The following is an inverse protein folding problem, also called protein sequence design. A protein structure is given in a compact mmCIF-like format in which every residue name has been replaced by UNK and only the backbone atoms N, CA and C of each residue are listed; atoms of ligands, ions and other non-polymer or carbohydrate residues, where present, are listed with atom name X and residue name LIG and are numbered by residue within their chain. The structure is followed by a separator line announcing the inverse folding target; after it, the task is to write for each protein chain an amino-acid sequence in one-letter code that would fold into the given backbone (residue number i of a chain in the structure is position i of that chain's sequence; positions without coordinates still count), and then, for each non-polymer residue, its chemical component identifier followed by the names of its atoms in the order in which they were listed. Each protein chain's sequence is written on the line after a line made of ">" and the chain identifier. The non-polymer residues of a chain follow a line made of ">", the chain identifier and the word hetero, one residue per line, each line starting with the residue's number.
data_IF_233634050672
#
_entry.id   IF_233634050672
#
_cell.length_a   1.000
_cell.length_b   1.000
_cell.length_c   1.000
_cell.angle_alpha   90.00
_cell.angle_beta   90.00
_cell.angle_gamma   90.00
#
_symmetry.space_group_name_H-M   'P 1'
#
loop_
_entity.id
_entity.type
_entity.pdbx_description
1 polymer ?
#
# COMPACT_ATOMS: atom_id res chain seq x y z
N UNK A 1 27.59 -5.91 10.32
CA UNK A 1 25.96 -6.09 10.53
C UNK A 1 25.23 -4.25 9.90
N UNK A 2 24.97 -4.09 8.78
CA UNK A 2 23.73 -3.07 8.57
C UNK A 2 23.26 -2.63 9.51
N UNK A 3 22.82 -1.60 9.91
CA UNK A 3 21.69 -0.85 10.93
C UNK A 3 20.12 -1.18 10.23
N UNK A 4 19.22 -1.10 11.06
CA UNK A 4 18.24 -1.66 11.33
C UNK A 4 17.70 -0.58 10.66
N UNK A 5 16.85 0.28 10.04
CA UNK A 5 16.37 1.61 10.40
C UNK A 5 15.19 1.63 11.07
N UNK A 6 14.51 3.00 11.99
CA UNK A 6 13.63 2.88 12.44
C UNK A 6 12.23 2.48 11.78
N UNK A 7 11.33 1.73 13.09
CA UNK A 7 9.96 0.77 12.33
C UNK A 7 9.48 2.24 11.94
N UNK A 8 8.84 2.28 10.63
CA UNK A 8 7.90 3.40 10.42
C UNK A 8 6.44 3.74 11.33
N UNK A 9 6.83 4.57 11.75
CA UNK A 9 5.87 5.22 13.08
C UNK A 9 4.31 5.58 12.54
N UNK A 10 4.34 5.99 10.94
CA UNK A 10 3.26 6.45 10.41
C UNK A 10 1.65 5.08 10.59
N UNK A 11 0.61 5.44 10.84
CA UNK A 11 -0.91 4.83 11.01
C UNK A 11 -0.84 4.06 9.84
N UNK A 12 -0.93 2.78 9.79
CA UNK A 12 -1.32 2.04 8.70
C UNK A 12 -2.64 1.95 7.82
N UNK A 13 -2.76 1.96 7.28
CA UNK A 13 -4.18 2.72 6.90
C UNK A 13 -4.27 1.24 6.09
N UNK A 14 -5.68 0.59 6.63
CA UNK A 14 -6.24 -1.12 5.87
C UNK A 14 -6.38 -0.67 4.59
N UNK A 15 -6.16 -1.25 3.12
CA UNK A 15 -6.51 -1.55 2.05
C UNK A 15 -8.18 -0.82 2.02
N UNK A 16 -9.08 -1.45 2.42
CA UNK A 16 -10.31 -0.85 2.66
C UNK A 16 -10.56 0.60 2.92
N UNK A 17 -9.34 0.97 3.77
CA UNK A 17 -9.82 2.66 4.58
C UNK A 17 -8.70 3.42 3.28
N UNK A 18 -8.58 2.85 2.10
CA UNK A 18 -7.59 4.08 1.03
C UNK A 18 -8.66 4.53 0.52
N UNK A 19 -8.61 6.01 -0.04
CA UNK A 19 -9.36 6.95 -0.65
C UNK A 19 -10.03 6.01 -2.27
N UNK A 20 -11.32 5.90 -2.29
CA UNK A 20 -11.39 5.28 -3.67
C UNK A 20 -10.54 5.89 -4.91
N UNK A 21 -10.38 6.91 -5.13
CA UNK A 21 -9.22 6.93 -6.21
C UNK A 21 -8.35 6.26 -6.15
N UNK A 22 -8.10 5.95 -5.50
CA UNK A 22 -5.96 5.07 -4.83
C UNK A 22 -6.51 3.64 -5.29
N UNK A 23 -7.83 3.47 -4.99
CA UNK A 23 -8.14 1.65 -4.95
C UNK A 23 -8.24 1.96 -6.45
N UNK A 24 -9.13 2.66 -7.43
CA UNK A 24 -9.42 2.23 -8.46
C UNK A 24 -8.53 2.64 -9.43
N UNK A 25 -7.41 3.26 -9.07
CA UNK A 25 -5.95 3.97 -9.80
C UNK A 25 -5.14 2.59 -9.97
N UNK A 26 -5.31 1.52 -9.12
CA UNK A 26 -4.40 0.11 -8.44
C UNK A 26 -5.26 -1.01 -9.24
N UNK A 27 -6.69 -0.97 -9.18
CA UNK A 27 -7.83 -1.86 -10.01
C UNK A 27 -6.97 -1.56 -11.73
N UNK A 28 -7.28 -0.24 -12.32
CA UNK A 28 -7.01 0.20 -13.52
C UNK A 28 -5.47 -0.44 -14.24
N UNK A 29 -4.66 -0.08 -13.46
CA UNK A 29 -2.87 -0.75 -13.61
C UNK A 29 -3.14 -1.76 -13.52
N UNK A 30 -3.74 -2.99 -12.25
CA UNK A 30 -3.72 -4.78 -12.62
C UNK A 30 -4.89 -5.07 -12.83
N UNK A 31 -5.51 -4.15 -14.02
CA UNK A 31 -6.81 -4.56 -15.10
C UNK A 31 -8.09 -5.20 -14.70
N UNK A 32 -8.12 -5.20 -13.36
CA UNK A 32 -9.52 -5.72 -12.83
C UNK A 32 -9.37 -5.47 -10.84
N UNK A 33 -10.46 -5.77 -10.25
CA UNK A 33 -10.30 -5.28 -9.48
C UNK A 33 -9.69 -6.16 -8.17
N UNK A 34 -8.93 -5.02 -6.74
CA UNK A 34 -8.00 -6.23 -6.05
C UNK A 34 -9.49 -6.92 -5.10
N UNK A 35 -9.66 -7.72 -5.01
CA UNK A 35 -10.42 -9.14 -4.33
C UNK A 35 -9.89 -9.67 -2.84
N UNK A 36 -8.29 -9.13 -2.96
CA UNK A 36 -7.79 -9.49 -1.59
C UNK A 36 -6.21 -8.87 -1.16
N UNK A 37 -6.05 -8.58 -0.15
CA UNK A 37 -4.92 -7.46 0.35
C UNK A 37 -4.59 -7.31 1.80
N UNK A 38 -3.35 -7.55 1.99
CA UNK A 38 -2.64 -8.16 3.27
C UNK A 38 -1.68 -6.98 2.95
N UNK A 39 -1.86 -6.21 4.64
CA UNK A 39 -1.23 -4.71 4.78
C UNK A 39 0.24 -5.33 5.63
N UNK A 40 1.41 -5.28 5.20
CA UNK A 40 2.48 -5.75 5.80
C UNK A 40 2.55 -6.73 6.96
N UNK A 41 3.13 -6.44 8.03
CA UNK A 41 3.92 -5.72 8.59
C UNK A 41 5.34 -5.04 8.24
N UNK A 42 6.05 -4.14 8.41
CA UNK A 42 7.32 -4.13 8.09
C UNK A 42 7.35 -2.58 7.01
N UNK A 43 8.77 -2.36 7.40
CA UNK A 43 9.19 -1.26 5.98
C UNK A 43 9.33 0.10 7.49
N UNK A 44 10.13 0.93 6.24
CA UNK A 44 10.62 2.11 7.08
C UNK A 44 9.98 3.38 6.89
N UNK A 45 9.27 3.83 5.72
CA UNK A 45 8.53 4.50 4.97
C UNK A 45 6.62 4.80 5.87
N UNK A 46 6.61 5.45 6.43
CA UNK A 46 4.96 5.75 7.26
C UNK A 46 4.32 5.55 5.49
N UNK A 47 3.11 4.97 6.04
CA UNK A 47 2.12 4.84 4.70
C UNK A 47 1.05 3.50 4.46
N UNK A 48 0.41 3.07 3.81
CA UNK A 48 -0.09 1.54 3.74
C UNK A 48 1.11 0.93 2.84
N UNK A 49 1.30 -0.56 3.31
CA UNK A 49 2.24 -1.21 2.65
C UNK A 49 1.63 -2.43 2.04
N UNK A 50 0.96 -3.24 1.11
CA UNK A 50 -0.39 -3.46 0.85
C UNK A 50 0.37 -4.80 0.14
N UNK A 51 0.45 -6.02 0.33
CA UNK A 51 -0.25 -7.13 -1.04
C UNK A 51 -1.21 -7.10 -1.31
N UNK A 52 -1.31 -7.05 -2.41
CA UNK A 52 -2.70 -7.32 -3.57
C UNK A 52 -2.87 -8.08 -4.45
N UNK A 53 -4.11 -8.42 -4.65
CA UNK A 53 -4.90 -9.63 -5.67
C UNK A 53 -5.65 -9.49 -6.53
N UNK A 54 -5.91 -9.50 -7.33
CA UNK A 54 -7.07 -9.52 -8.39
C UNK A 54 -7.86 -10.76 -8.38
N UNK A 55 -9.27 -10.69 -9.15
CA UNK A 55 -9.81 -12.28 -9.28
C UNK A 55 -9.41 -13.07 -10.18
N UNK A 56 -8.40 -12.69 -11.37
CA UNK A 56 -7.85 -13.18 -12.38
C UNK A 56 -6.38 -13.24 -11.96
N UNK A 57 -5.79 -13.44 -10.91
CA UNK A 57 -4.96 -14.28 -10.27
C UNK A 57 -3.48 -13.19 -9.75
N UNK A 58 -3.47 -12.17 -10.63
CA UNK A 58 -2.77 -11.23 -11.26
C UNK A 58 -2.22 -10.47 -9.29
N UNK A 59 -0.99 -10.34 -9.08
CA UNK A 59 -0.67 -9.76 -8.29
C UNK A 59 0.15 -8.66 -8.28
N UNK A 60 0.36 -7.47 -6.98
CA UNK A 60 1.13 -6.31 -6.91
C UNK A 60 1.59 -6.20 -5.27
N UNK A 61 2.84 -5.19 -5.73
CA UNK A 61 3.02 -4.60 -3.86
C UNK A 61 2.36 -2.89 -3.76
N UNK A 62 1.60 -2.79 -3.29
CA UNK A 62 0.84 -1.33 -3.29
C UNK A 62 1.92 -0.51 -2.11
N UNK A 63 2.46 0.72 -2.13
CA UNK A 63 3.15 1.12 -1.63
C UNK A 63 1.85 2.95 -1.77
N UNK A 64 1.48 2.93 -0.65
CA UNK A 64 0.33 4.15 -1.00
C UNK A 64 0.93 4.86 0.57
N UNK A 65 1.64 6.08 0.61
CA UNK A 65 2.08 7.00 1.41
C UNK A 65 0.91 8.25 1.57
N UNK A 66 0.68 9.11 2.65
CA UNK A 66 -0.27 9.79 2.63
C UNK A 66 0.94 11.57 2.15
N UNK A 67 0.11 12.08 1.64
CA UNK A 67 0.93 13.14 0.65
C UNK A 67 1.56 14.41 1.44
N UNK A 68 1.14 14.35 2.68
CA UNK A 68 1.85 14.85 3.37
C UNK A 68 3.23 15.13 3.60
N UNK A 69 3.67 14.11 3.53
CA UNK A 69 5.24 13.65 3.52
C UNK A 69 6.06 14.23 2.10
N UNK A 70 5.01 14.75 1.49
CA UNK A 70 5.53 15.48 -0.36
C UNK A 70 5.26 16.75 -0.15
N UNK A 71 4.69 17.64 0.68
CA UNK A 71 4.78 18.79 0.58
C UNK A 71 5.83 19.92 0.70
N UNK A 72 6.54 20.51 -0.28
CA UNK A 72 8.13 21.62 -0.18
C UNK A 72 7.48 22.69 -0.03
#
# INVERSE_FOLDING_TARGET
>A
MSPSAPPATGTRIPWAHLPEPVRDAVADVLGGPVVHAVTQPGGFSPGAATRVRTADGRRAFVKAVSGDANRS
#
